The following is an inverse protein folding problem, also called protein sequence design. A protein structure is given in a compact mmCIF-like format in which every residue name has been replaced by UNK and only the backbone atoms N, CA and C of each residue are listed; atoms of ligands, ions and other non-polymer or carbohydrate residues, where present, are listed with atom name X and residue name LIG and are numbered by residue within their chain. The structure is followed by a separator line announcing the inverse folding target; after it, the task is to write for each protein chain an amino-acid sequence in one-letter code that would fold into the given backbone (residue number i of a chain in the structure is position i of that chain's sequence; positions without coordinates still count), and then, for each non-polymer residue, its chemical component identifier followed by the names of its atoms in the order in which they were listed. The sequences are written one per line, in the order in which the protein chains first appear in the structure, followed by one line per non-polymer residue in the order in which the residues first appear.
data_IF_138328092445
#
_entry.id   IF_138328092445
#
_cell.length_a   1.000
_cell.length_b   1.000
_cell.length_c   1.000
_cell.angle_alpha   90.00
_cell.angle_beta   90.00
_cell.angle_gamma   90.00
#
_symmetry.space_group_name_H-M   'P 1'
#
loop_
_entity.id
_entity.type
_entity.pdbx_description
1 polymer ?
#
# COMPACT_ATOMS: atom_id res chain seq x y z
N UNK A 1 12.98 14.79 11.44
CA UNK A 1 11.71 13.30 12.13
C UNK A 1 11.25 12.46 10.57
N UNK A 2 11.35 11.63 11.11
CA UNK A 2 10.59 10.67 10.01
C UNK A 2 9.39 10.39 10.12
N UNK A 3 8.59 10.72 8.91
CA UNK A 3 6.99 10.17 9.36
C UNK A 3 6.58 9.41 8.26
N UNK A 4 5.75 8.21 8.88
CA UNK A 4 5.55 7.13 7.53
C UNK A 4 4.16 7.26 7.58
N UNK A 5 3.76 7.19 6.24
CA UNK A 5 2.22 7.14 5.90
C UNK A 5 1.60 6.40 5.26
N UNK A 6 0.39 5.05 5.96
CA UNK A 6 0.37 3.67 5.19
C UNK A 6 -1.37 3.98 5.08
N UNK A 7 -1.56 4.01 3.95
CA UNK A 7 -3.51 4.53 3.53
C UNK A 7 -3.50 3.37 2.07
N UNK A 8 -4.95 2.82 2.55
CA UNK A 8 -5.70 1.77 1.33
C UNK A 8 -6.27 2.64 0.23
N UNK A 9 -5.51 2.30 -0.76
CA UNK A 9 -5.64 3.11 -1.93
C UNK A 9 -7.21 2.20 -3.13
N UNK A 10 -7.23 0.90 -3.07
CA UNK A 10 -7.77 -0.17 -3.75
C UNK A 10 -7.71 -1.46 -3.01
N UNK A 11 -8.96 -2.22 -3.06
CA UNK A 11 -9.09 -3.25 -1.97
C UNK A 11 -9.68 -4.54 -3.22
N UNK A 12 -8.77 -5.48 -3.45
CA UNK A 12 -9.53 -6.76 -3.83
C UNK A 12 -9.33 -7.93 -3.42
N UNK A 13 -10.65 -8.70 -3.23
CA UNK A 13 -10.54 -9.54 -2.21
C UNK A 13 -9.67 -9.41 -0.89
N UNK A 14 -8.66 -10.66 -0.42
CA UNK A 14 -7.73 -9.88 0.68
C UNK A 14 -6.89 -9.32 0.47
N UNK A 15 -6.20 -8.73 -0.68
CA UNK A 15 -5.40 -7.99 -0.53
C UNK A 15 -5.96 -6.65 -1.12
N UNK A 16 -4.72 -5.46 -1.33
CA UNK A 16 -4.86 -4.29 -1.07
C UNK A 16 -3.88 -3.90 -2.13
N UNK A 17 -3.93 -2.75 -2.21
CA UNK A 17 -3.04 -1.02 -2.83
C UNK A 17 -2.87 -0.33 -1.55
N UNK A 18 -1.16 -0.22 -1.10
CA UNK A 18 -1.40 0.87 -0.09
C UNK A 18 -0.47 2.17 -0.66
N UNK A 19 -0.89 3.18 -0.30
CA UNK A 19 0.37 4.19 -0.10
C UNK A 19 0.86 3.98 0.87
N UNK A 20 2.65 3.94 0.75
CA UNK A 20 3.31 4.20 1.59
C UNK A 20 4.40 5.21 1.75
N UNK A 21 3.85 6.18 1.87
CA UNK A 21 5.04 7.27 2.12
C UNK A 21 5.44 7.51 3.43
N UNK A 22 6.75 7.36 2.97
CA UNK A 22 7.92 7.91 4.40
C UNK A 22 8.10 9.14 3.90
N UNK A 23 8.75 10.31 4.81
CA UNK A 23 9.09 11.89 5.08
C UNK A 23 10.14 11.71 6.12
N UNK A 24 11.10 12.05 5.33
CA UNK A 24 12.62 12.16 5.92
C UNK A 24 12.69 14.18 6.20
N UNK A 25 13.80 14.07 6.68
CA UNK A 25 13.93 15.53 7.14
C UNK A 25 14.22 16.57 5.87
N UNK A 26 15.09 15.88 4.50
CA UNK A 26 15.58 16.77 3.68
C UNK A 26 14.81 15.94 2.05
N UNK A 27 14.13 14.55 2.01
CA UNK A 27 13.39 14.34 0.99
C UNK A 27 12.44 13.18 1.53
N UNK A 28 11.48 12.68 0.45
CA UNK A 28 10.19 11.68 1.04
C UNK A 28 10.41 10.64 0.18
N UNK A 29 9.79 9.95 0.33
CA UNK A 29 9.85 8.43 -0.50
C UNK A 29 8.59 7.74 -0.73
N UNK A 30 7.86 7.78 -1.74
CA UNK A 30 6.87 7.10 -2.04
C UNK A 30 6.78 5.74 -2.96
N UNK A 31 6.02 4.76 -2.04
CA UNK A 31 5.77 3.74 -2.82
C UNK A 31 4.13 3.07 -2.64
N UNK A 32 4.30 1.99 -3.70
CA UNK A 32 3.05 1.68 -3.53
C UNK A 32 3.12 0.13 -3.22
N UNK A 33 2.31 -0.01 -2.44
CA UNK A 33 2.47 -1.46 -1.83
C UNK A 33 1.41 -2.45 -2.59
N UNK A 34 1.40 -3.75 -2.55
CA UNK A 34 0.12 -4.86 -2.98
C UNK A 34 0.38 -6.11 -2.04
N UNK A 35 -0.17 -5.84 -0.87
CA UNK A 35 0.04 -6.66 0.23
C UNK A 35 -1.42 -7.12 0.94
N UNK A 36 -1.47 -8.72 1.61
CA UNK A 36 -2.43 -8.98 2.24
C UNK A 36 -3.28 -8.03 3.21
N UNK A 37 -4.65 -7.91 3.59
CA UNK A 37 -4.89 -6.94 4.01
C UNK A 37 -5.30 -7.57 5.70
N UNK A 38 -4.79 -6.71 7.08
CA UNK A 38 -4.83 -6.93 7.84
C UNK A 38 -6.29 -6.08 8.70
N UNK A 39 -7.27 -6.65 9.72
CA UNK A 39 -8.19 -6.24 10.18
C UNK A 39 -9.32 -5.47 9.06
N UNK A 40 -9.45 -5.92 7.79
CA UNK A 40 -10.17 -5.39 7.01
C UNK A 40 -10.51 -3.96 6.80
N UNK A 41 -9.49 -3.53 6.67
CA UNK A 41 -9.61 -1.99 6.32
C UNK A 41 -10.38 -1.50 5.18
N UNK A 42 -10.76 0.03 5.36
CA UNK A 42 -11.91 0.46 4.32
C UNK A 42 -11.09 1.40 3.59
N UNK A 43 -11.31 1.77 2.17
CA UNK A 43 -10.75 2.58 1.47
C UNK A 43 -10.66 3.91 1.93
N UNK A 44 -8.90 4.02 1.56
CA UNK A 44 -8.95 5.36 2.87
C UNK A 44 -8.35 5.45 4.52
N UNK A 45 -8.41 4.34 4.54
CA UNK A 45 -8.21 4.03 5.70
C UNK A 45 -6.47 4.18 6.10
N UNK A 46 -6.48 4.66 7.78
CA UNK A 46 -4.86 4.55 7.87
C UNK A 46 -4.38 3.41 8.11
N UNK A 47 -3.18 2.37 8.24
CA UNK A 47 -2.85 0.87 8.90
C UNK A 47 -1.68 1.46 9.13
N UNK A 48 -1.53 0.34 10.13
CA UNK A 48 -0.17 -0.46 10.44
C UNK A 48 0.77 -0.87 9.53
N UNK A 49 0.04 -1.26 8.84
CA UNK A 49 1.16 -2.64 7.92
C UNK A 49 -0.07 -3.76 7.10
N UNK A 50 1.09 -4.51 6.73
CA UNK A 50 0.07 -5.07 5.83
C UNK A 50 1.18 -6.63 6.08
N UNK A 51 0.99 -8.06 5.17
CA UNK A 51 1.46 -8.80 5.20
C UNK A 51 1.66 -9.22 4.13
N UNK A 52 2.97 -9.61 3.58
CA UNK A 52 3.58 -10.29 2.18
C UNK A 52 3.64 -9.19 0.90
N UNK A 53 3.71 -8.27 1.34
CA UNK A 53 3.90 -6.69 0.80
C UNK A 53 4.94 -6.91 -0.49
N UNK A 54 4.57 -6.55 -1.73
CA UNK A 54 5.19 -6.46 -3.01
C UNK A 54 5.31 -5.00 -3.21
N UNK A 55 6.31 -4.57 -3.78
CA UNK A 55 6.56 -2.94 -3.50
C UNK A 55 6.91 -2.48 -4.87
N UNK A 56 6.18 -1.61 -5.41
CA UNK A 56 6.18 -0.87 -7.12
C UNK A 56 6.57 0.37 -6.87
N UNK A 57 6.85 1.08 -7.67
CA UNK A 57 7.03 2.96 -7.95
C UNK A 57 6.10 3.53 -8.54
N UNK A 58 5.31 2.95 -9.26
CA UNK A 58 4.02 3.83 -9.65
C UNK A 58 2.61 2.78 -9.06
N UNK A 59 1.65 4.14 -8.94
CA UNK A 59 0.30 3.10 -8.74
C UNK A 59 -0.43 2.42 -9.94
N UNK A 60 0.14 2.67 -11.08
CA UNK A 60 -0.62 1.73 -12.27
C UNK A 60 -0.03 0.94 -11.85
N UNK A 61 1.65 0.45 -12.10
CA UNK A 61 1.95 -1.31 -11.79
C UNK A 61 1.76 -1.57 -10.53
N UNK A 62 1.63 -1.27 -9.10
CA UNK A 62 1.06 -1.82 -8.04
C UNK A 62 -1.13 -2.42 -8.76
N UNK A 63 -1.44 -1.48 -9.51
CA UNK A 63 -2.77 -1.82 -9.54
C UNK A 63 -2.97 -2.93 -10.52
N UNK A 64 -2.01 -3.30 -11.69
CA UNK A 64 -1.98 -4.08 -12.46
C UNK A 64 -1.50 -5.34 -11.82
N UNK A 65 -0.82 -5.00 -10.85
CA UNK A 65 -0.50 -6.31 -10.19
C UNK A 65 -1.90 -7.42 -9.55
N UNK A 66 -2.53 -5.82 -8.83
CA UNK A 66 -3.27 -6.56 -8.17
C UNK A 66 -4.17 -7.21 -8.72
N UNK A 67 -4.76 -6.20 -9.84
CA UNK A 67 -5.59 -7.19 -10.93
C UNK A 67 -5.64 -8.30 -11.58
N UNK A 68 -4.40 -8.61 -11.38
CA UNK A 68 -3.94 -10.27 -11.97
C UNK A 68 -3.43 -10.69 -10.61
N UNK A 69 -3.44 -10.79 -9.34
CA UNK A 69 -3.86 -11.71 -8.93
C UNK A 69 -5.40 -12.72 -8.72
N UNK A 70 -5.25 -13.78 -8.19
CA UNK A 70 -6.33 -14.46 -7.77
C UNK A 70 -6.38 -14.55 -6.39
N UNK A 71 -7.65 -14.57 -5.85
CA UNK A 71 -8.12 -14.82 -4.62
C UNK A 71 -8.33 -16.08 -4.54
#
# INVERSE_FOLDING_TARGET
MNKEIKIVLAIKGERAVYLFKREYDDFTEVEFVVGWVIDKPAIGDSVSGWASGKYFRTLEDALGYLNNCKD
#
